data_IF_133884262502
#
_entry.id   IF_133884262502
#
_cell.length_a   1.000
_cell.length_b   1.000
_cell.length_c   1.000
_cell.angle_alpha   90.00
_cell.angle_beta   90.00
_cell.angle_gamma   90.00
#
_symmetry.space_group_name_H-M   'P 1'
#
loop_
_entity.id
_entity.type
_entity.pdbx_description
1 polymer ?
#
# COMPACT_ATOMS: atom_id res chain seq x y z
N UNK A 1 -15.63 -16.62 -23.83
CA UNK A 1 -14.60 -16.59 -24.15
C UNK A 1 -14.44 -16.23 -22.64
N UNK A 2 -14.28 -17.26 -22.00
CA UNK A 2 -13.96 -16.43 -20.23
C UNK A 2 -13.64 -17.79 -19.48
N UNK A 3 -11.70 -17.70 -19.27
CA UNK A 3 -11.11 -18.11 -18.39
C UNK A 3 -9.90 -17.86 -18.99
N UNK A 4 -9.11 -17.01 -17.67
CA UNK A 4 -7.89 -17.43 -17.37
C UNK A 4 -7.79 -16.83 -16.02
N UNK A 5 -8.65 -17.65 -15.29
CA UNK A 5 -8.00 -17.87 -13.74
C UNK A 5 -6.92 -18.53 -14.01
N UNK A 6 -5.57 -18.51 -14.03
CA UNK A 6 -4.60 -19.04 -13.47
C UNK A 6 -3.61 -18.33 -13.54
N UNK A 7 -2.71 -17.50 -12.52
CA UNK A 7 -1.18 -17.59 -12.08
C UNK A 7 -1.24 -16.86 -11.05
N UNK A 8 -1.33 -16.80 -9.54
CA UNK A 8 -0.57 -16.58 -8.55
C UNK A 8 0.87 -16.79 -8.72
N UNK A 9 0.73 -15.55 -9.22
CA UNK A 9 2.45 -15.20 -9.61
C UNK A 9 2.93 -14.07 -8.47
N UNK A 10 3.67 -15.04 -7.46
CA UNK A 10 4.36 -14.68 -6.30
C UNK A 10 5.83 -13.93 -6.97
N UNK A 11 5.24 -12.63 -7.94
CA UNK A 11 6.83 -12.18 -8.50
C UNK A 11 7.01 -10.86 -7.67
N UNK A 12 7.63 -10.96 -6.57
CA UNK A 12 8.00 -9.90 -5.79
C UNK A 12 9.35 -9.69 -6.66
N UNK A 13 9.65 -9.07 -7.66
CA UNK A 13 10.67 -8.89 -8.18
C UNK A 13 10.89 -6.58 -8.33
N UNK A 14 9.89 -6.39 -7.86
CA UNK A 14 9.33 -4.44 -7.58
C UNK A 14 9.22 -4.57 -6.14
N UNK A 15 9.92 -3.79 -5.54
CA UNK A 15 9.69 -3.46 -4.11
C UNK A 15 9.20 -1.97 -4.43
N UNK A 16 9.25 -1.70 -5.75
CA UNK A 16 7.99 -0.10 -5.86
C UNK A 16 7.04 -0.08 -7.00
N UNK A 17 6.18 -0.04 -6.65
CA UNK A 17 5.02 -0.34 -7.53
C UNK A 17 3.89 0.97 -7.64
N UNK A 18 3.34 1.12 -9.26
CA UNK A 18 2.29 2.22 -9.27
C UNK A 18 1.49 2.17 -8.63
N UNK A 19 0.65 3.15 -8.19
CA UNK A 19 -0.78 3.23 -7.73
C UNK A 19 -1.99 2.41 -7.85
N UNK A 20 -2.25 2.28 -9.27
CA UNK A 20 -3.00 1.14 -9.91
C UNK A 20 -2.55 -0.11 -9.84
N UNK A 21 -1.25 -0.41 -9.47
CA UNK A 21 -0.84 -2.02 -9.76
C UNK A 21 -1.30 -2.31 -8.36
N UNK A 22 -1.05 -1.45 -7.51
CA UNK A 22 -0.73 -1.42 -5.93
C UNK A 22 -2.71 -1.42 -5.60
N UNK A 23 -3.35 -0.92 -6.28
CA UNK A 23 -5.26 -1.02 -6.57
C UNK A 23 -5.42 -2.20 -6.50
N UNK A 24 -4.83 -2.98 -7.77
CA UNK A 24 -5.46 -4.43 -8.26
C UNK A 24 -4.77 -5.42 -6.91
N UNK A 25 -3.66 -5.56 -6.45
CA UNK A 25 -3.26 -5.96 -5.56
C UNK A 25 -3.57 -6.44 -3.87
N UNK A 26 -3.64 -4.64 -3.56
CA UNK A 26 -4.36 -4.86 -2.08
C UNK A 26 -6.10 -4.95 -2.16
N UNK A 27 -6.33 -4.60 -3.37
CA UNK A 27 -7.71 -4.35 -3.36
C UNK A 27 -8.71 -2.93 -2.83
N UNK A 28 -7.68 -2.32 -2.34
CA UNK A 28 -7.50 -0.64 -2.22
C UNK A 28 -8.15 0.06 -3.35
N UNK A 29 -9.15 1.22 -3.63
CA UNK A 29 -9.66 1.68 -5.12
C UNK A 29 -8.27 3.15 -4.91
N UNK A 30 -7.93 3.75 -6.21
CA UNK A 30 -7.04 4.64 -6.71
C UNK A 30 -6.78 5.78 -5.45
N UNK A 31 -8.69 6.31 -5.35
CA UNK A 31 -8.60 7.25 -4.47
C UNK A 31 -8.84 6.92 -3.20
N UNK A 32 -9.30 5.81 -1.99
CA UNK A 32 -8.87 5.08 -1.11
C UNK A 32 -7.14 5.53 -0.78
N UNK A 33 -6.41 5.30 -1.50
CA UNK A 33 -4.90 5.40 -1.87
C UNK A 33 -4.49 6.99 -1.41
N UNK A 34 -4.93 7.60 -2.41
CA UNK A 34 -4.67 9.10 -2.63
C UNK A 34 -5.76 9.86 -0.93
N UNK A 35 -6.80 9.11 -0.21
CA UNK A 35 -6.99 9.66 0.56
C UNK A 35 -6.20 9.51 1.90
N UNK A 36 -5.49 7.98 1.70
CA UNK A 36 -4.88 8.22 2.76
C UNK A 36 -3.33 8.64 2.59
N UNK A 37 -2.98 8.82 1.73
CA UNK A 37 -1.83 10.00 1.06
C UNK A 37 -2.00 11.61 1.75
N UNK A 38 -3.67 12.19 1.39
CA UNK A 38 -3.73 13.60 1.97
C UNK A 38 -4.20 13.70 3.24
N UNK A 39 -4.74 12.55 3.92
CA UNK A 39 -4.98 12.30 5.54
C UNK A 39 -3.47 12.33 6.32
N UNK A 40 -2.17 11.89 5.61
CA UNK A 40 -1.17 11.59 6.35
C UNK A 40 -0.98 10.65 6.58
N UNK A 41 -1.70 9.97 6.57
CA UNK A 41 -1.57 8.28 7.16
C UNK A 41 -0.23 7.48 6.31
N UNK A 42 0.23 7.85 4.86
CA UNK A 42 0.97 7.77 4.31
C UNK A 42 2.25 8.73 4.11
N UNK A 43 3.20 8.75 4.15
CA UNK A 43 4.24 9.70 4.88
C UNK A 43 4.94 9.38 2.81
N UNK A 44 5.41 10.45 2.32
CA UNK A 44 6.60 10.33 1.54
C UNK A 44 8.02 10.24 1.58
N UNK A 45 8.37 9.36 0.83
CA UNK A 45 9.74 9.05 1.22
C UNK A 45 9.89 7.87 2.62
N UNK A 46 8.81 7.11 2.77
CA UNK A 46 8.93 6.22 4.09
C UNK A 46 7.87 4.98 2.68
N UNK A 47 6.37 5.68 2.69
CA UNK A 47 5.09 4.39 2.33
C UNK A 47 5.29 5.04 0.64
N UNK A 48 5.41 6.02 0.01
CA UNK A 48 5.63 6.28 -0.95
C UNK A 48 6.66 7.16 -1.37
N UNK A 49 7.38 7.12 -2.84
CA UNK A 49 8.22 7.78 -3.14
C UNK A 49 7.64 7.93 -4.42
N UNK A 50 8.27 9.59 -4.69
CA UNK A 50 7.82 10.51 -6.15
C UNK A 50 9.13 9.67 -6.58
N UNK A 51 8.76 9.04 -8.10
CA UNK A 51 9.67 8.75 -9.03
C UNK A 51 10.61 9.73 -10.09
N UNK A 52 11.57 9.84 -10.45
CA UNK A 52 11.49 10.94 -11.67
C UNK A 52 10.85 11.28 -12.50
N UNK A 53 9.89 10.20 -12.90
CA UNK A 53 8.57 10.76 -13.65
C UNK A 53 7.41 11.72 -13.39
N UNK A 54 7.65 12.08 -12.11
CA UNK A 54 6.53 12.62 -11.28
C UNK A 54 5.66 12.02 -10.60
N UNK A 55 5.54 10.60 -10.68
CA UNK A 55 4.64 9.57 -10.70
C UNK A 55 4.98 8.78 -9.17
N UNK A 56 3.69 8.86 -8.32
CA UNK A 56 3.69 8.03 -7.48
C UNK A 56 4.29 6.34 -7.11
N UNK A 57 5.19 6.04 -6.69
CA UNK A 57 5.36 4.81 -6.31
C UNK A 57 4.95 4.36 -4.81
N UNK A 58 4.15 3.37 -4.93
CA UNK A 58 3.75 2.42 -3.55
C UNK A 58 5.18 1.56 -3.20
N UNK A 59 5.99 1.63 -1.79
CA UNK A 59 7.11 0.61 -1.40
C UNK A 59 5.90 -0.38 -0.55
N UNK A 60 6.13 -1.74 -1.38
CA UNK A 60 5.47 -2.54 -0.93
C UNK A 60 6.27 -3.49 0.49
N UNK A 61 7.40 -3.20 0.87
CA UNK A 61 8.08 -3.49 2.10
C UNK A 61 7.27 -2.77 3.05
N UNK A 62 7.41 -1.42 3.12
CA UNK A 62 7.00 -0.51 4.14
C UNK A 62 5.60 -0.28 4.13
N UNK A 63 4.88 -0.82 3.60
CA UNK A 63 3.18 -1.37 3.31
C UNK A 63 3.18 -2.46 4.11
N UNK A 64 3.46 -3.45 4.15
CA UNK A 64 3.88 -4.60 5.15
C UNK A 64 4.19 -4.26 6.33
N UNK A 65 5.37 -3.30 7.05
CA UNK A 65 5.77 -3.26 7.97
C UNK A 65 4.20 -2.87 8.59
N UNK A 66 3.98 -1.28 7.98
CA UNK A 66 2.78 -1.07 8.50
C UNK A 66 1.63 -1.35 8.91
N UNK A 67 1.17 -2.72 7.87
CA UNK A 67 0.16 -3.64 7.87
C UNK A 67 0.54 -4.55 9.47
N UNK A 68 1.52 -4.63 9.86
CA UNK A 68 1.83 -5.79 10.64
C UNK A 68 2.17 -4.83 11.89
N UNK A 69 2.90 -3.62 11.76
CA UNK A 69 2.65 -2.48 12.56
C UNK A 69 1.17 -2.42 13.19
N UNK A 70 0.08 -2.51 12.67
CA UNK A 70 -1.17 -1.94 13.15
C UNK A 70 -1.92 -0.87 13.23
N UNK A 71 -1.91 -0.31 12.32
CA UNK A 71 -2.47 1.33 12.21
C UNK A 71 -3.67 1.15 13.11
N UNK A 72 -3.39 1.60 14.58
CA UNK A 72 -4.52 2.02 15.36
C UNK A 72 -4.43 3.28 15.53
N UNK A 73 -5.05 4.16 14.44
CA UNK A 73 -5.59 5.43 14.52
C UNK A 73 -6.51 5.73 16.12
N UNK A 74 -5.85 6.18 16.72
CA UNK A 74 -7.19 6.39 18.09
C UNK A 74 -7.26 4.37 18.92
N UNK A 75 -6.75 3.57 18.68
CA UNK A 75 -7.28 2.67 20.07
C UNK A 75 -5.86 3.48 21.12
N UNK A 76 -6.54 3.89 21.90
CA UNK A 76 -5.67 3.96 23.60
C UNK A 76 -6.42 2.66 23.75
N UNK A 77 -4.79 1.79 24.16
CA UNK A 77 -4.37 0.51 24.93
C UNK A 77 -5.94 0.66 26.52
N UNK A 78 -6.22 0.13 26.20
CA UNK A 78 -7.00 -0.41 27.08
C UNK A 78 -6.47 -1.49 27.43
N UNK A 79 -6.35 -2.22 28.52
CA UNK A 79 -5.68 -3.64 29.73
C UNK A 79 -4.82 -4.16 28.82
N UNK A 80 -3.91 -4.25 30.15
CA UNK A 80 -3.67 -5.24 30.58
C UNK A 80 -2.75 -5.25 31.65
N UNK A 81 -3.19 -4.54 32.39
CA UNK A 81 -2.48 -4.74 34.30
C UNK A 81 -3.12 -5.36 34.75
#
# INVERSE_FOLDING_TARGET
MESCNKRGARLMLCRYVTIKKFSELSGYTEDAIRAKMCNGVWIEGIHFKRGPDRKPLMDIEEYYRWVEEGYTPGLKRAASQ
#
